data_IF_466595638218
#
_entry.id   IF_466595638218
#
_cell.length_a   1.000
_cell.length_b   1.000
_cell.length_c   1.000
_cell.angle_alpha   90.00
_cell.angle_beta   90.00
_cell.angle_gamma   90.00
#
_symmetry.space_group_name_H-M   'P 1'
#
loop_
_entity.id
_entity.type
_entity.pdbx_description
1 polymer ?
#
# COMPACT_ATOMS: atom_id res chain seq x y z
N UNK A 1 36.40 -26.93 27.15
CA UNK A 1 35.39 -26.03 27.67
C UNK A 1 35.10 -24.73 26.21
N UNK A 2 36.03 -24.34 25.77
CA UNK A 2 35.92 -23.71 23.93
C UNK A 2 34.77 -24.34 23.25
N UNK A 3 34.84 -25.65 22.77
CA UNK A 3 34.07 -25.93 21.95
C UNK A 3 32.49 -25.92 22.47
N UNK A 4 32.03 -25.89 23.86
CA UNK A 4 30.65 -25.76 23.95
C UNK A 4 30.63 -24.36 24.13
N UNK A 5 31.14 -23.43 24.50
CA UNK A 5 30.87 -21.78 24.21
C UNK A 5 30.97 -21.32 23.21
N UNK A 6 31.38 -21.79 21.88
CA UNK A 6 31.37 -21.62 20.43
C UNK A 6 30.01 -22.07 20.23
N UNK A 7 29.26 -23.89 20.59
CA UNK A 7 28.34 -24.06 20.24
C UNK A 7 27.21 -23.27 21.17
N UNK A 8 26.98 -22.78 21.82
CA UNK A 8 26.08 -21.93 22.86
C UNK A 8 26.10 -20.65 21.84
N UNK A 9 27.32 -20.15 21.53
CA UNK A 9 27.36 -18.61 20.67
C UNK A 9 26.61 -19.44 19.39
N UNK A 10 26.82 -20.20 18.52
CA UNK A 10 26.47 -20.35 17.50
C UNK A 10 24.83 -20.60 17.43
N UNK A 11 23.77 -21.42 18.57
CA UNK A 11 22.99 -21.79 18.64
C UNK A 11 22.60 -20.20 19.31
N UNK A 12 22.72 -19.21 19.66
CA UNK A 12 22.08 -18.33 20.32
C UNK A 12 22.10 -16.94 19.53
N UNK A 13 23.03 -17.05 18.08
CA UNK A 13 23.47 -16.07 16.74
C UNK A 13 22.26 -17.08 16.20
N UNK A 14 21.72 -18.17 15.92
CA UNK A 14 20.61 -19.43 15.56
C UNK A 14 19.10 -19.18 15.80
N UNK A 15 18.91 -18.81 16.76
CA UNK A 15 17.87 -18.12 17.67
C UNK A 15 17.37 -17.08 17.25
N UNK A 16 18.39 -15.97 17.06
CA UNK A 16 17.99 -14.45 17.09
C UNK A 16 17.53 -14.09 15.76
N UNK A 17 17.98 -14.88 14.85
CA UNK A 17 17.92 -15.39 13.34
C UNK A 17 16.08 -16.01 13.06
N UNK A 18 16.01 -16.51 13.91
CA UNK A 18 14.82 -17.21 14.00
C UNK A 18 13.58 -16.38 14.44
N UNK A 19 13.91 -14.86 15.24
CA UNK A 19 13.03 -14.52 15.50
C UNK A 19 12.58 -12.97 14.75
N UNK A 20 12.78 -13.02 13.84
CA UNK A 20 12.74 -12.06 13.09
C UNK A 20 11.27 -12.33 11.81
N UNK A 21 10.61 -12.86 12.66
CA UNK A 21 9.12 -13.09 11.75
C UNK A 21 8.86 -11.57 11.62
N UNK A 22 9.38 -11.22 10.27
CA UNK A 22 8.55 -9.58 10.15
C UNK A 22 7.46 -10.10 9.72
N UNK A 23 6.67 -9.47 10.95
CA UNK A 23 5.03 -9.70 10.27
C UNK A 23 5.18 -8.43 8.66
N UNK A 24 4.82 -9.83 8.06
CA UNK A 24 4.53 -9.17 6.87
C UNK A 24 3.85 -8.21 6.84
N UNK A 25 3.56 -6.69 6.61
CA UNK A 25 2.10 -5.90 6.05
C UNK A 25 1.52 -6.89 4.93
N UNK A 26 -0.64 -7.03 5.24
CA UNK A 26 -1.02 -6.78 4.16
C UNK A 26 -1.01 -6.68 3.14
N UNK A 27 -0.84 -7.44 2.25
CA UNK A 27 -1.01 -6.71 0.53
C UNK A 27 -2.30 -7.13 0.13
N UNK A 28 -2.93 -5.76 -1.25
CA UNK A 28 -3.64 -6.77 -1.78
C UNK A 28 -3.59 -7.85 -2.63
N UNK A 29 -4.89 -8.75 -2.67
CA UNK A 29 -4.67 -10.00 -3.44
C UNK A 29 -4.54 -9.62 -4.91
N UNK A 30 -3.61 -9.74 -5.80
CA UNK A 30 -3.61 -10.02 -7.00
C UNK A 30 -3.67 -11.52 -8.30
N UNK A 31 -3.94 -11.61 -9.40
CA UNK A 31 -3.61 -12.70 -9.74
C UNK A 31 -2.73 -11.87 -11.05
N UNK A 32 -1.63 -12.87 -11.34
CA UNK A 32 -0.82 -12.66 -12.23
C UNK A 32 -1.22 -13.13 -13.43
N UNK A 33 -1.68 -11.96 -14.42
CA UNK A 33 -2.19 -12.47 -15.92
C UNK A 33 -1.20 -12.58 -17.27
N UNK A 34 -0.38 -11.80 -16.70
CA UNK A 34 0.65 -11.73 -17.85
C UNK A 34 2.46 -11.37 -17.30
N UNK A 35 3.21 -12.48 -17.64
CA UNK A 35 4.84 -11.84 -16.56
C UNK A 35 5.83 -11.56 -17.82
N UNK A 36 5.87 -10.26 -17.96
CA UNK A 36 7.33 -9.75 -19.03
C UNK A 36 8.22 -9.59 -18.29
N UNK A 37 9.27 -9.18 -19.04
CA UNK A 37 11.14 -8.88 -19.00
C UNK A 37 10.86 -7.18 -17.97
N UNK A 38 9.86 -6.38 -18.35
CA UNK A 38 9.63 -5.15 -18.37
C UNK A 38 9.27 -4.64 -17.22
N UNK A 39 7.31 -5.70 -17.15
CA UNK A 39 6.66 -5.35 -16.34
C UNK A 39 5.33 -6.61 -16.05
N UNK A 40 4.78 -6.63 -15.51
CA UNK A 40 4.11 -7.59 -15.18
C UNK A 40 2.15 -7.43 -15.47
N UNK A 41 1.47 -7.34 -16.15
CA UNK A 41 -0.03 -7.49 -15.68
C UNK A 41 -0.85 -8.31 -15.00
N UNK A 42 -1.30 -7.11 -13.77
CA UNK A 42 -2.20 -7.97 -12.89
C UNK A 42 -3.51 -7.38 -12.42
N UNK A 43 -4.75 -9.00 -12.42
CA UNK A 43 -5.97 -7.95 -11.95
C UNK A 43 -5.90 -8.40 -10.26
N UNK A 44 -6.44 -6.96 -9.65
CA UNK A 44 -7.12 -6.88 -8.56
C UNK A 44 -8.38 -6.76 -8.23
N UNK A 45 -8.71 -7.88 -7.28
CA UNK A 45 -10.36 -7.15 -7.32
C UNK A 45 -10.63 -5.90 -6.49
N UNK A 46 -12.04 -5.22 -6.21
CA UNK A 46 -12.23 -4.33 -5.67
C UNK A 46 -11.92 -4.45 -4.08
N UNK A 47 -10.66 -3.47 -3.92
CA UNK A 47 -10.11 -2.68 -2.44
C UNK A 47 -10.96 -1.58 -1.58
N UNK A 48 -10.82 -1.68 -0.29
CA UNK A 48 -11.41 -0.75 0.79
C UNK A 48 -10.14 -0.15 1.02
N UNK A 49 -10.14 1.40 0.81
CA UNK A 49 -9.14 1.99 1.07
C UNK A 49 -9.90 3.25 1.83
N UNK A 50 -8.40 4.27 2.56
CA UNK A 50 -9.02 5.43 2.58
C UNK A 50 -7.88 6.56 2.47
N UNK A 51 -8.52 7.54 2.03
CA UNK A 51 -8.03 8.52 1.25
C UNK A 51 -7.57 9.72 1.58
N UNK A 52 -6.86 10.74 1.01
CA UNK A 52 -6.56 11.74 1.73
C UNK A 52 -6.61 12.29 0.16
N UNK A 53 -6.95 14.00 0.18
CA UNK A 53 -6.57 14.95 -1.19
C UNK A 53 -5.25 15.87 -0.15
N UNK A 54 -4.43 15.86 -0.60
CA UNK A 54 -3.43 16.32 -0.15
C UNK A 54 -2.32 17.55 -1.15
N UNK A 55 -1.59 18.26 -0.33
CA UNK A 55 -0.34 19.49 -1.00
C UNK A 55 0.50 19.00 -1.04
N UNK A 56 1.18 18.04 0.26
CA UNK A 56 2.40 17.43 0.62
C UNK A 56 2.61 16.22 1.34
N UNK A 57 3.35 15.41 0.87
CA UNK A 57 3.43 13.78 1.21
C UNK A 57 3.37 13.96 2.46
N UNK A 58 3.78 14.51 3.25
CA UNK A 58 4.39 14.31 4.67
C UNK A 58 2.79 14.96 5.91
N UNK A 59 1.91 15.71 4.86
CA UNK A 59 0.54 15.79 5.56
C UNK A 59 -0.40 14.78 5.28
N UNK A 60 -0.03 14.29 4.09
CA UNK A 60 -1.32 13.33 3.34
C UNK A 60 -1.06 11.86 4.39
N UNK A 61 0.17 11.31 4.36
CA UNK A 61 0.71 10.42 5.25
C UNK A 61 -0.11 10.66 6.75
N UNK A 62 -0.18 11.83 7.63
CA UNK A 62 -0.16 12.16 8.68
C UNK A 62 -1.90 11.30 9.41
N UNK A 63 -2.16 12.22 8.45
CA UNK A 63 -4.35 12.09 8.25
C UNK A 63 -4.55 10.80 8.54
N UNK A 64 -4.10 9.66 7.53
CA UNK A 64 -4.06 8.25 7.31
C UNK A 64 -3.84 7.33 8.15
N UNK A 65 -2.48 8.10 8.75
CA UNK A 65 -1.61 7.38 9.49
C UNK A 65 -2.56 7.42 11.25
N UNK A 66 -3.11 8.59 11.19
CA UNK A 66 -4.11 9.22 12.60
C UNK A 66 -5.13 8.18 12.45
N UNK A 67 -5.91 7.95 11.48
CA UNK A 67 -7.44 7.00 10.79
C UNK A 67 -6.47 5.46 11.58
N UNK A 68 -5.88 5.01 11.37
CA UNK A 68 -5.43 3.70 11.55
C UNK A 68 -4.89 3.72 12.67
N UNK A 69 -4.74 4.93 13.66
CA UNK A 69 -4.23 4.85 15.10
C UNK A 69 -5.11 4.79 15.92
N UNK A 70 -6.59 5.22 15.13
CA UNK A 70 -7.53 5.53 16.44
C UNK A 70 -8.49 6.77 15.45
N UNK A 71 -8.29 7.40 15.59
CA UNK A 71 -8.78 8.70 14.56
C UNK A 71 -9.88 8.36 13.85
N UNK A 72 -10.97 7.55 14.59
CA UNK A 72 -12.34 6.72 13.93
C UNK A 72 -12.97 6.31 14.59
N UNK A 73 -14.44 5.85 14.67
CA UNK A 73 -15.37 5.43 15.40
C UNK A 73 -15.54 4.22 14.69
N UNK A 74 -16.47 3.28 15.18
CA UNK A 74 -16.68 1.89 15.10
C UNK A 74 -18.25 2.27 14.28
N UNK A 75 -18.60 1.48 13.33
CA UNK A 75 -19.34 0.88 12.55
C UNK A 75 -20.98 0.53 13.06
N UNK A 76 -20.55 0.22 14.25
CA UNK A 76 -21.47 -0.52 15.21
C UNK A 76 -22.86 0.24 15.66
N UNK A 77 -23.95 0.25 14.60
CA UNK A 77 -25.11 0.56 15.15
C UNK A 77 -25.69 -0.06 16.57
N UNK A 78 -24.63 0.61 17.86
CA UNK A 78 -25.65 0.30 19.28
C UNK A 78 -26.83 0.70 19.21
N UNK A 79 -27.85 -0.28 19.35
CA UNK A 79 -28.72 0.53 20.06
C UNK A 79 -28.91 1.22 21.42
N UNK A 80 -28.76 2.71 21.68
CA UNK A 80 -28.36 3.03 22.75
C UNK A 80 -28.70 4.37 23.01
N UNK A 81 -28.83 4.53 24.40
CA UNK A 81 -29.27 5.97 25.25
C UNK A 81 -27.98 6.70 25.24
N UNK A 82 -26.73 6.56 25.27
CA UNK A 82 -25.66 7.04 25.19
C UNK A 82 -24.30 7.13 24.00
N UNK A 83 -24.03 8.16 23.17
CA UNK A 83 -22.98 7.82 22.47
C UNK A 83 -21.70 7.15 22.99
N UNK A 84 -21.43 6.09 23.13
CA UNK A 84 -20.12 5.51 23.46
C UNK A 84 -19.38 5.58 21.69
N UNK A 85 -18.48 6.06 21.59
CA UNK A 85 -17.32 6.57 20.49
C UNK A 85 -16.22 5.31 20.95
N UNK A 86 -16.23 4.74 20.30
CA UNK A 86 -15.07 4.21 20.41
C UNK A 86 -13.82 3.79 19.30
N UNK A 87 -12.85 4.25 19.44
CA UNK A 87 -12.21 3.96 18.81
C UNK A 87 -11.71 2.56 18.35
N UNK A 88 -10.88 2.58 16.82
CA UNK A 88 -10.35 0.83 16.79
C UNK A 88 -9.03 1.69 16.21
N UNK A 89 -8.16 0.50 16.71
CA UNK A 89 -6.53 0.59 16.40
C UNK A 89 -6.96 -0.34 14.79
N UNK A 90 -6.53 0.08 13.85
CA UNK A 90 -6.58 -1.07 12.32
C UNK A 90 -5.23 -1.49 12.25
N UNK A 91 -4.48 -2.38 11.60
CA UNK A 91 -3.65 -2.62 11.19
C UNK A 91 -2.82 -1.81 9.82
N UNK A 92 -1.44 -1.58 9.95
CA UNK A 92 -1.36 -0.67 8.64
C UNK A 92 -1.26 -2.08 7.67
N UNK A 93 -1.56 -1.69 6.23
CA UNK A 93 -1.07 -2.96 5.07
C UNK A 93 -0.03 -1.82 4.48
N UNK A 94 0.53 -2.67 3.60
CA UNK A 94 0.93 -2.28 2.46
C UNK A 94 0.37 -2.54 0.44
N UNK A 95 0.60 -2.02 -0.25
CA UNK A 95 1.58 -0.74 -0.46
C UNK A 95 0.67 0.81 -0.01
N UNK A 96 1.51 1.97 0.56
CA UNK A 96 0.83 2.87 0.61
C UNK A 96 1.16 3.56 -0.84
N UNK A 97 -0.19 4.01 -1.68
CA UNK A 97 -0.24 4.59 -2.84
C UNK A 97 -0.55 6.15 -3.23
N UNK A 98 -0.24 6.85 -4.01
CA UNK A 98 -0.24 8.09 -4.21
C UNK A 98 -0.65 8.60 -6.07
N UNK A 99 -1.13 9.11 -6.15
CA UNK A 99 -1.74 9.65 -7.92
C UNK A 99 -2.29 10.44 -7.87
N UNK A 100 -2.65 11.05 -8.92
CA UNK A 100 -2.90 12.32 -9.25
C UNK A 100 -4.24 11.62 -10.43
N UNK A 101 -5.33 12.47 -10.19
CA UNK A 101 -6.62 12.65 -10.67
C UNK A 101 -7.34 13.89 -10.21
N UNK A 102 -7.84 13.98 -11.38
CA UNK A 102 -7.86 15.58 -11.96
C UNK A 102 -7.33 17.04 -11.39
N UNK A 103 -6.12 16.67 -11.68
CA UNK A 103 -5.20 17.56 -11.20
C UNK A 103 -5.10 17.52 -9.53
N UNK A 104 -5.76 17.20 -8.50
CA UNK A 104 -5.62 16.73 -7.25
C UNK A 104 -4.52 15.34 -6.60
N UNK A 105 -3.58 15.67 -6.03
CA UNK A 105 -2.55 14.37 -5.37
C UNK A 105 -3.50 13.96 -4.37
N UNK A 106 -3.59 12.69 -4.64
CA UNK A 106 -4.36 11.38 -3.78
C UNK A 106 -3.69 10.76 -2.99
N UNK A 107 -3.26 10.37 -1.98
CA UNK A 107 -2.88 9.59 -0.77
C UNK A 107 -3.90 8.28 -0.45
N UNK A 108 -3.52 6.86 -1.06
CA UNK A 108 -4.42 6.06 -0.38
C UNK A 108 -3.61 5.02 1.19
N UNK A 109 -4.38 4.43 1.52
CA UNK A 109 -3.68 3.34 2.94
C UNK A 109 -4.83 2.55 2.49
N UNK A 110 -5.02 1.31 1.65
CA UNK A 110 -5.26 -0.18 2.20
C UNK A 110 -5.98 -0.54 3.41
N UNK A 111 -7.34 -0.95 3.70
CA UNK A 111 -7.56 -1.46 4.45
C UNK A 111 -7.37 -2.53 4.83
N UNK A 112 -6.80 -3.70 5.40
CA UNK A 112 -7.63 -5.02 5.63
C UNK A 112 -8.83 -6.24 5.63
N UNK A 113 -8.01 -6.81 4.66
CA UNK A 113 -9.26 -7.54 3.92
C UNK A 113 -10.47 -8.31 5.10
N UNK A 114 -10.47 -8.00 6.25
CA UNK A 114 -11.33 -8.01 6.77
C UNK A 114 -12.25 -7.08 7.14
N UNK A 115 -12.21 -5.94 6.81
CA UNK A 115 -13.26 -4.93 6.36
C UNK A 115 -13.55 -4.68 5.30
N UNK A 116 -15.28 -4.30 5.33
CA UNK A 116 -16.02 -3.93 4.26
C UNK A 116 -16.48 -2.48 4.47
N UNK A 117 -17.04 -1.75 3.34
CA UNK A 117 -18.00 -0.64 3.51
C UNK A 117 -18.69 -0.55 4.92
N UNK A 118 -19.27 -1.69 4.91
CA UNK A 118 -20.21 -1.39 6.36
C UNK A 118 -19.90 -1.65 7.54
N UNK A 119 -18.22 -2.57 7.80
CA UNK A 119 -18.06 -2.52 8.87
C UNK A 119 -16.93 -1.84 9.44
N UNK A 120 -16.01 -1.31 8.28
CA UNK A 120 -15.06 -0.25 8.51
C UNK A 120 -15.46 1.09 9.28
N UNK A 121 -14.47 1.14 10.54
CA UNK A 121 -14.51 2.48 11.61
C UNK A 121 -14.62 3.98 10.54
N UNK A 122 -15.53 4.48 10.77
CA UNK A 122 -15.95 6.08 10.51
C UNK A 122 -14.64 7.07 10.73
N UNK A 123 -13.80 7.13 9.59
CA UNK A 123 -13.19 8.70 10.06
C UNK A 123 -13.80 9.74 10.16
N UNK A 124 -13.20 10.36 11.77
CA UNK A 124 -13.22 11.30 12.41
C UNK A 124 -13.23 12.67 11.73
N UNK A 125 -12.45 12.66 11.08
CA UNK A 125 -10.89 13.79 10.49
C UNK A 125 -12.16 14.12 9.11
N UNK A 126 -12.76 15.01 8.08
CA UNK A 126 -13.82 15.05 7.39
C UNK A 126 -12.50 15.34 6.16
N UNK A 127 -11.23 15.41 5.93
CA UNK A 127 -10.46 15.01 4.86
C UNK A 127 -10.28 13.97 4.70
N UNK A 128 -10.24 12.57 5.87
CA UNK A 128 -10.12 11.73 5.10
C UNK A 128 -11.47 10.88 5.18
N UNK A 129 -11.36 10.09 3.60
CA UNK A 129 -12.62 9.11 3.05
C UNK A 129 -12.47 8.29 3.13
N UNK A 130 -13.36 7.18 3.91
CA UNK A 130 -13.75 5.84 2.98
C UNK A 130 -13.90 5.41 2.07
N UNK A 131 -13.31 4.90 1.00
CA UNK A 131 -13.85 4.56 -0.83
C UNK A 131 -12.94 3.02 -0.97
N UNK A 132 -14.01 2.40 -1.65
CA UNK A 132 -13.73 1.79 -2.85
C UNK A 132 -12.81 1.97 -3.88
N UNK A 133 -11.65 1.17 -3.93
CA UNK A 133 -10.80 1.13 -5.39
C UNK A 133 -11.20 -0.04 -6.02
N UNK A 134 -12.13 0.83 -7.44
CA UNK A 134 -12.15 -0.58 -8.28
C UNK A 134 -11.16 -1.09 -8.23
N UNK A 135 -11.68 -2.63 -8.79
CA UNK A 135 -10.89 -3.46 -9.56
C UNK A 135 -10.60 -3.21 -10.76
N UNK A 136 -9.54 -4.30 -11.26
CA UNK A 136 -9.23 -4.63 -12.55
C UNK A 136 -8.02 -4.84 -13.43
N UNK A 137 -7.61 -4.68 -14.36
CA UNK A 137 -6.04 -4.89 -15.08
C UNK A 137 -5.63 -3.73 -14.57
N UNK A 138 -4.10 -4.20 -14.06
CA UNK A 138 -2.63 -3.59 -13.87
C UNK A 138 -1.72 -3.79 -14.57
N UNK A 139 -0.97 -2.68 -15.06
CA UNK A 139 0.49 -2.81 -15.78
C UNK A 139 1.18 -2.71 -14.73
N UNK A 140 2.17 -3.21 -13.94
CA UNK A 140 3.00 -3.29 -12.77
C UNK A 140 4.57 -3.01 -13.24
N UNK A 141 5.18 -2.32 -13.53
CA UNK A 141 6.93 -2.03 -13.18
C UNK A 141 7.20 -1.81 -11.46
N UNK A 142 8.07 -2.77 -10.96
CA UNK A 142 8.70 -2.97 -9.77
C UNK A 142 10.18 -2.32 -10.32
N UNK A 143 10.48 -1.70 -9.19
CA UNK A 143 12.02 -0.83 -8.81
C UNK A 143 12.39 -0.77 -7.60
N UNK A 144 13.53 -0.21 -7.81
CA UNK A 144 14.48 -0.39 -6.34
C UNK A 144 14.49 1.17 -5.80
N UNK A 145 15.44 1.76 -5.16
CA UNK A 145 15.99 3.24 -4.67
C UNK A 145 14.98 4.12 -4.02
N UNK A 146 15.42 5.12 -3.86
CA UNK A 146 14.59 6.81 -3.43
C UNK A 146 13.34 6.64 -3.66
N UNK A 147 12.29 6.95 -2.51
CA UNK A 147 10.64 7.22 -3.08
C UNK A 147 11.11 8.53 -2.94
N UNK A 148 11.03 9.26 -4.42
CA UNK A 148 11.67 10.44 -5.22
C UNK A 148 10.98 10.06 -5.86
N UNK A 149 9.80 11.12 -6.40
CA UNK A 149 9.07 11.72 -7.72
C UNK A 149 10.38 11.88 -9.10
N UNK A 150 11.27 11.87 -8.33
CA UNK A 150 12.01 11.92 -10.17
C UNK A 150 12.08 9.97 -10.35
N UNK A 151 12.34 9.52 -9.19
CA UNK A 151 12.65 7.92 -9.44
C UNK A 151 11.52 7.58 -10.01
N UNK A 152 10.10 7.40 -8.98
CA UNK A 152 9.09 7.02 -9.71
C UNK A 152 8.79 7.78 -11.48
N UNK A 153 8.62 8.60 -11.70
CA UNK A 153 8.79 9.22 -12.79
C UNK A 153 9.16 8.56 -14.36
N UNK A 154 10.50 8.84 -13.82
CA UNK A 154 11.23 8.01 -14.47
C UNK A 154 10.96 6.09 -14.79
N UNK A 155 10.80 5.72 -13.89
CA UNK A 155 10.07 4.54 -13.93
C UNK A 155 8.60 4.14 -14.63
N UNK A 156 7.58 5.20 -14.31
CA UNK A 156 6.20 5.61 -14.98
C UNK A 156 6.73 5.75 -16.41
N UNK A 157 7.47 6.51 -16.76
CA UNK A 157 7.31 6.90 -18.40
C UNK A 157 8.58 5.66 -18.61
N UNK A 158 9.38 4.98 -18.64
CA UNK A 158 9.40 3.31 -18.93
C UNK A 158 8.20 2.41 -19.02
N UNK A 159 7.62 2.34 -18.26
CA UNK A 159 6.03 1.48 -18.03
C UNK A 159 5.05 1.97 -18.97
N UNK A 160 4.96 3.36 -19.76
CA UNK A 160 4.04 3.88 -20.40
C UNK A 160 4.93 3.66 -22.02
N UNK A 161 6.07 4.40 -22.04
CA UNK A 161 6.61 3.54 -23.21
C UNK A 161 6.49 1.93 -24.03
N UNK A 162 6.65 0.81 -22.69
CA UNK A 162 6.44 -0.33 -23.01
C UNK A 162 4.99 -0.62 -23.52
N UNK A 163 3.82 -0.20 -22.45
CA UNK A 163 2.58 -0.28 -22.91
C UNK A 163 2.42 0.07 -24.47
N UNK A 164 2.81 1.12 -24.94
CA UNK A 164 2.45 1.88 -26.37
C UNK A 164 3.15 0.83 -27.28
N UNK A 165 4.21 0.60 -27.01
CA UNK A 165 4.91 -0.22 -27.79
C UNK A 165 4.08 -1.71 -27.93
N UNK A 166 3.37 -2.25 -27.05
CA UNK A 166 2.59 -3.53 -26.86
C UNK A 166 0.98 -3.11 -27.31
N UNK A 167 1.16 -1.61 -27.70
CA UNK A 167 -0.39 -1.08 -28.12
C UNK A 167 -1.56 -1.62 -26.75
N UNK A 168 -0.86 -1.55 -25.72
CA UNK A 168 -2.04 -1.79 -24.22
C UNK A 168 -2.32 -0.66 -24.18
N UNK A 169 -3.90 -0.59 -23.72
CA UNK A 169 -4.70 1.02 -23.95
C UNK A 169 -4.34 1.75 -22.45
N UNK A 170 -4.03 2.43 -21.89
CA UNK A 170 -4.02 2.99 -20.47
C UNK A 170 -5.39 3.94 -20.50
N UNK A 171 -5.66 3.43 -18.88
CA UNK A 171 -7.12 3.97 -18.53
C UNK A 171 -6.98 5.56 -17.66
N UNK A 172 -5.41 5.24 -16.98
CA UNK A 172 -4.72 6.48 -15.93
C UNK A 172 -3.73 6.74 -16.37
N UNK A 173 -3.44 7.71 -14.99
CA UNK A 173 -2.11 8.90 -15.58
C UNK A 173 -1.02 7.97 -14.33
N UNK A 174 -1.41 6.98 -13.65
CA UNK A 174 -0.97 6.26 -13.16
C UNK A 174 -0.83 6.35 -11.44
N UNK A 175 0.28 5.35 -11.28
CA UNK A 175 -0.07 5.62 -9.80
C UNK A 175 1.41 5.06 -8.75
N UNK A 176 1.85 5.47 -7.80
CA UNK A 176 3.18 5.17 -7.25
C UNK A 176 2.79 4.11 -6.19
N UNK A 177 3.47 3.11 -6.07
CA UNK A 177 3.09 2.30 -4.51
C UNK A 177 4.69 1.88 -3.94
N UNK A 178 4.45 2.58 -2.71
CA UNK A 178 5.18 2.15 -1.63
C UNK A 178 5.09 1.11 -1.01
N UNK A 179 6.08 0.27 -0.45
CA UNK A 179 5.75 -1.04 0.29
C UNK A 179 6.86 -1.01 1.63
N UNK A 180 7.77 0.05 1.22
CA UNK A 180 8.60 -0.27 2.84
C UNK A 180 8.52 1.34 3.46
N UNK A 181 9.33 0.99 4.76
CA UNK A 181 8.63 2.57 5.45
C UNK A 181 10.36 3.02 5.31
N UNK A 182 10.32 4.40 5.62
CA UNK A 182 11.56 5.15 5.70
C UNK A 182 13.51 4.75 5.90
N UNK A 183 13.02 3.63 6.72
CA UNK A 183 14.14 3.38 7.44
C UNK A 183 14.74 2.13 6.58
N UNK A 184 13.99 1.53 5.90
CA UNK A 184 14.36 0.94 4.28
C UNK A 184 15.68 1.30 3.68
N UNK A 185 16.80 0.45 3.32
CA UNK A 185 17.83 0.99 2.74
C UNK A 185 17.29 1.08 1.08
N UNK A 186 17.61 2.24 0.61
CA UNK A 186 16.96 2.45 -0.69
C UNK A 186 17.14 0.96 -1.55
N UNK A 187 18.43 0.39 -1.53
CA UNK A 187 18.24 -0.37 -3.05
C UNK A 187 17.66 -1.89 -2.27
N UNK A 188 16.74 -1.83 -1.08
CA UNK A 188 16.09 -2.83 -0.37
C UNK A 188 14.76 -2.29 -0.63
N UNK A 189 14.37 -1.43 -1.20
CA UNK A 189 13.16 -1.25 -1.55
C UNK A 189 12.38 -1.76 -2.23
N UNK A 190 11.24 -2.08 -2.31
CA UNK A 190 10.27 -2.02 -2.90
C UNK A 190 9.49 -1.03 -3.75
N UNK A 191 9.29 -0.36 -4.53
CA UNK A 191 8.13 0.56 -5.31
C UNK A 191 7.81 -0.06 -6.09
N UNK A 192 6.85 0.23 -6.73
CA UNK A 192 6.08 0.27 -7.75
C UNK A 192 5.45 1.16 -8.84
N UNK A 193 5.34 1.05 -9.84
CA UNK A 193 4.64 2.07 -10.63
C UNK A 193 3.63 1.30 -12.12
N UNK A 194 2.58 1.44 -11.31
CA UNK A 194 1.58 1.17 -11.98
C UNK A 194 0.36 1.61 -12.91
N UNK A 195 -0.09 1.38 -13.61
CA UNK A 195 -1.17 1.93 -14.97
C UNK A 195 -2.18 1.20 -14.76
N UNK A 196 -3.46 1.61 -14.30
CA UNK A 196 -4.78 1.01 -15.03
C UNK A 196 -5.07 0.69 -16.71
N UNK A 197 -5.03 -0.46 -17.36
CA UNK A 197 -5.25 -0.74 -18.61
C UNK A 197 -6.37 -1.48 -19.17
N UNK A 198 -7.29 -1.30 -20.28
CA UNK A 198 -7.84 -2.47 -20.72
C UNK A 198 -7.17 -3.75 -21.16
N UNK A 199 -7.56 -4.54 -20.66
CA UNK A 199 -7.13 -5.56 -21.07
C UNK A 199 -8.39 -6.51 -21.50
N UNK A 200 -8.12 -7.34 -22.57
CA UNK A 200 -9.14 -8.43 -23.09
C UNK A 200 -9.21 -9.57 -23.00
#
# INVERSE_FOLDING_TARGET
MFKKLIFAIVISLITIFYTNISMALEEPNYKIIKSGENYEIRKYSDRLAVEVEFSSEDSGFNYLFNYISGENTTSEKVSMTVPVTQSTKIDMTAPVTQSNKDGKMLMQFYLPSKFSIDNAPIPTNKRVKLVTIEGGYYAVLKYSGRNSDKNYLNHLSKLRDNLEKDKILMIDNGTKAIFNGPFTLPILRRNEAMIKIKWN
#
